data_IF_759884537756
#
_entry.id   IF_759884537756
#
_cell.length_a   1.000
_cell.length_b   1.000
_cell.length_c   1.000
_cell.angle_alpha   90.00
_cell.angle_beta   90.00
_cell.angle_gamma   90.00
#
_symmetry.space_group_name_H-M   'P 1'
#
loop_
_entity.id
_entity.type
_entity.pdbx_description
1 polymer ?
#
# COMPACT_ATOMS: atom_id res chain seq x y z
N UNK A 1 -18.67 1.55 3.01
CA UNK A 1 -17.76 0.59 2.87
C UNK A 1 -15.98 1.23 3.20
N UNK A 2 -15.37 1.48 1.87
CA UNK A 2 -14.49 2.18 2.37
C UNK A 2 -14.05 3.28 3.51
N UNK A 3 -14.54 3.91 4.13
CA UNK A 3 -14.76 5.27 4.90
C UNK A 3 -14.69 3.74 6.34
N UNK A 4 -16.06 2.72 6.26
CA UNK A 4 -15.51 1.86 7.02
C UNK A 4 -14.54 0.74 8.10
N UNK A 5 -13.26 0.78 6.30
CA UNK A 5 -12.46 -0.01 6.16
C UNK A 5 -11.15 0.99 7.47
N UNK A 6 -11.22 2.37 7.02
CA UNK A 6 -10.64 3.16 7.77
C UNK A 6 -10.74 3.10 9.36
N UNK A 7 -12.06 3.12 9.32
CA UNK A 7 -12.71 3.49 10.80
C UNK A 7 -12.14 2.14 11.50
N UNK A 8 -12.21 1.11 11.35
CA UNK A 8 -11.95 -0.48 11.68
C UNK A 8 -10.18 -0.52 11.58
N UNK A 9 -9.64 -0.06 10.71
CA UNK A 9 -8.41 0.18 10.57
C UNK A 9 -7.99 1.12 12.15
N UNK A 10 -8.32 1.70 12.21
CA UNK A 10 -8.35 3.03 13.40
C UNK A 10 -8.32 2.56 14.74
N UNK A 11 -9.76 1.99 14.61
CA UNK A 11 -9.93 1.13 15.87
C UNK A 11 -8.85 -0.06 15.96
N UNK A 12 -8.52 -0.81 15.54
CA UNK A 12 -7.43 -2.03 15.26
C UNK A 12 -6.04 -1.18 16.21
N UNK A 13 -5.22 -0.12 15.32
CA UNK A 13 -4.05 0.71 15.34
C UNK A 13 -4.43 1.44 16.63
N UNK A 14 -5.51 1.75 16.80
CA UNK A 14 -5.81 2.43 18.63
C UNK A 14 -5.35 1.13 19.53
N UNK A 15 -6.01 0.18 19.39
CA UNK A 15 -5.54 -1.05 19.93
C UNK A 15 -4.48 -1.55 20.45
N UNK A 16 -3.52 -1.51 19.54
CA UNK A 16 -2.04 -2.05 19.05
C UNK A 16 -0.75 -1.00 19.44
N UNK A 17 -1.88 0.52 20.26
CA UNK A 17 -0.59 1.67 20.57
C UNK A 17 -0.38 2.51 19.28
N UNK A 18 -1.01 2.78 18.40
CA UNK A 18 -1.14 3.91 17.24
C UNK A 18 -2.62 4.53 17.01
N UNK A 19 -2.66 5.72 17.93
CA UNK A 19 -3.61 6.40 18.14
C UNK A 19 -3.29 7.54 16.44
N UNK A 20 -4.43 6.77 15.33
CA UNK A 20 -4.88 7.77 14.11
C UNK A 20 -4.94 8.74 14.34
N UNK A 21 -6.46 8.85 15.44
CA UNK A 21 -7.21 10.04 15.07
C UNK A 21 -6.77 11.16 16.09
N UNK A 22 -5.60 10.69 17.32
CA UNK A 22 -4.83 11.81 17.37
C UNK A 22 -4.21 12.56 17.11
N UNK A 23 -3.38 11.97 16.32
CA UNK A 23 -2.41 12.18 15.37
C UNK A 23 -2.59 12.90 14.12
N UNK A 24 -4.11 12.90 13.38
CA UNK A 24 -4.92 13.56 12.69
C UNK A 24 -4.97 14.96 13.37
N UNK A 25 -5.42 15.10 14.34
CA UNK A 25 -5.51 16.03 15.12
C UNK A 25 -4.61 17.21 15.37
N UNK A 26 -3.53 16.52 16.40
CA UNK A 26 -2.54 16.91 16.22
C UNK A 26 -1.05 16.47 15.86
N UNK A 27 -0.50 16.72 14.94
CA UNK A 27 0.13 15.95 13.67
C UNK A 27 1.46 16.48 14.41
N UNK A 28 2.00 14.73 14.61
CA UNK A 28 3.48 15.27 15.11
C UNK A 28 4.58 14.01 14.01
N UNK A 29 5.27 14.72 13.40
CA UNK A 29 6.26 14.28 12.34
C UNK A 29 7.17 12.91 13.17
N UNK A 30 7.24 13.13 14.16
CA UNK A 30 8.31 12.43 14.69
C UNK A 30 7.28 11.01 14.95
N UNK A 31 5.89 11.15 15.48
CA UNK A 31 4.86 9.65 15.54
C UNK A 31 4.72 9.07 14.10
N UNK A 32 4.39 10.31 13.57
CA UNK A 32 4.16 9.59 12.50
C UNK A 32 5.75 8.78 11.52
N UNK A 33 6.57 9.35 11.76
CA UNK A 33 7.61 8.59 11.05
C UNK A 33 7.73 7.49 11.83
N UNK A 34 7.93 7.54 13.13
CA UNK A 34 8.38 6.00 13.84
C UNK A 34 7.20 4.58 13.16
N UNK A 35 5.74 5.29 13.27
CA UNK A 35 5.06 4.31 12.45
C UNK A 35 4.58 3.96 11.13
N UNK A 36 5.38 5.05 10.63
CA UNK A 36 5.56 4.79 8.94
C UNK A 36 6.69 3.48 8.94
N UNK A 37 7.72 3.94 9.60
CA UNK A 37 9.24 2.86 10.08
C UNK A 37 8.37 1.63 10.12
N UNK A 38 7.90 1.26 11.10
CA UNK A 38 6.59 -0.12 12.17
C UNK A 38 5.92 -0.93 10.50
N UNK A 39 5.21 0.44 10.08
CA UNK A 39 4.32 -0.40 9.08
C UNK A 39 4.81 -1.21 7.82
N UNK A 40 5.82 -0.35 7.47
CA UNK A 40 6.74 -0.51 6.33
C UNK A 40 7.51 -1.81 6.21
N UNK A 41 7.79 -1.96 7.29
CA UNK A 41 8.87 -2.90 8.26
C UNK A 41 7.57 -4.47 7.64
N UNK A 42 6.66 -4.33 8.97
CA UNK A 42 5.52 -5.55 8.55
C UNK A 42 5.26 -5.53 7.36
N UNK A 43 4.25 -4.54 6.32
CA UNK A 43 3.98 -4.47 4.65
C UNK A 43 5.13 -5.57 4.01
N UNK A 44 6.24 -4.94 4.17
CA UNK A 44 7.70 -5.81 3.44
C UNK A 44 7.61 -7.13 3.51
N UNK A 45 7.17 -7.46 5.18
CA UNK A 45 7.31 -9.20 5.13
C UNK A 45 5.96 -9.97 4.79
N UNK A 46 4.93 -9.23 4.38
CA UNK A 46 3.40 -9.49 4.04
C UNK A 46 3.85 -9.85 2.34
N UNK A 47 4.53 -8.56 2.19
CA UNK A 47 5.06 -8.99 0.77
C UNK A 47 6.11 -10.27 0.34
N UNK A 48 6.59 -10.74 1.16
CA UNK A 48 7.44 -11.97 1.29
C UNK A 48 6.58 -13.33 1.58
N UNK A 49 5.77 -12.86 2.50
CA UNK A 49 4.67 -14.46 2.26
C UNK A 49 4.00 -14.22 1.00
N UNK A 50 3.64 -13.52 0.78
CA UNK A 50 2.81 -12.91 -0.45
C UNK A 50 3.65 -14.26 -1.90
N UNK A 51 4.94 -13.34 -1.93
CA UNK A 51 5.81 -14.22 -2.72
C UNK A 51 6.11 -15.45 -2.27
N UNK A 52 5.88 -16.08 -1.04
CA UNK A 52 6.01 -17.80 -0.86
C UNK A 52 4.60 -18.62 -1.07
N UNK A 53 3.45 -17.83 -1.64
CA UNK A 53 2.69 -18.44 -2.65
C UNK A 53 2.69 -18.42 -3.87
N UNK A 54 3.65 -18.11 -4.33
CA UNK A 54 4.26 -18.75 -5.85
C UNK A 54 5.55 -19.59 -5.66
N UNK A 55 5.81 -20.05 -6.92
CA UNK A 55 6.74 -20.95 -7.80
C UNK A 55 8.05 -20.19 -8.04
N UNK A 56 8.71 -19.01 -6.87
CA UNK A 56 9.46 -18.16 -7.11
C UNK A 56 11.08 -18.83 -7.27
N UNK A 57 10.92 -19.91 -6.74
CA UNK A 57 12.90 -20.35 -6.54
C UNK A 57 13.31 -20.74 -7.98
N UNK A 58 14.03 -20.27 -8.71
CA UNK A 58 14.36 -20.46 -9.93
C UNK A 58 15.46 -22.04 -9.92
N UNK A 59 15.94 -22.75 -9.21
CA UNK A 59 16.34 -23.57 -8.95
C UNK A 59 15.72 -25.00 -8.41
N UNK A 60 14.22 -24.62 -8.07
CA UNK A 60 13.60 -25.79 -7.62
C UNK A 60 12.65 -26.52 -9.26
N UNK A 61 12.04 -27.54 -8.94
CA UNK A 61 11.79 -28.63 -10.39
C UNK A 61 10.41 -27.96 -10.81
N UNK A 62 9.69 -27.15 -10.64
CA UNK A 62 8.64 -26.40 -11.17
C UNK A 62 9.49 -25.23 -12.04
N UNK A 63 10.22 -24.51 -11.77
CA UNK A 63 10.79 -24.01 -12.49
C UNK A 63 11.59 -24.45 -13.93
N UNK A 64 12.27 -25.19 -13.41
CA UNK A 64 13.03 -26.50 -15.03
C UNK A 64 11.49 -27.00 -15.83
N UNK A 65 10.12 -27.06 -15.11
CA UNK A 65 9.24 -27.11 -15.92
C UNK A 65 8.06 -26.13 -16.34
N UNK A 66 8.89 -25.08 -16.47
CA UNK A 66 8.48 -23.81 -16.99
C UNK A 66 7.55 -23.25 -16.02
N UNK A 67 7.01 -23.35 -14.94
CA UNK A 67 5.98 -23.13 -14.30
C UNK A 67 6.36 -22.26 -12.96
N UNK A 68 8.02 -21.63 -13.02
CA UNK A 68 8.03 -20.67 -11.81
C UNK A 68 7.04 -19.37 -11.52
N UNK A 69 6.16 -18.82 -12.33
CA UNK A 69 5.21 -18.27 -12.16
C UNK A 69 4.09 -18.99 -11.72
N UNK A 70 3.82 -19.89 -11.54
CA UNK A 70 2.33 -20.21 -11.21
C UNK A 70 2.32 -20.06 -9.87
N UNK A 71 1.01 -19.78 -9.30
CA UNK A 71 0.80 -19.02 -7.70
C UNK A 71 0.30 -21.09 -7.04
N UNK A 72 1.00 -20.96 -6.52
CA UNK A 72 0.62 -22.23 -5.59
C UNK A 72 -0.33 -22.54 -4.07
N UNK A 73 -0.33 -21.98 -4.20
CA UNK A 73 -1.67 -21.07 -2.99
C UNK A 73 -2.65 -19.90 -3.10
N UNK A 74 -3.15 -19.91 -3.73
CA UNK A 74 -4.31 -18.80 -4.32
C UNK A 74 -4.96 -18.69 -2.81
N UNK A 75 -5.65 -19.22 -1.62
CA UNK A 75 -6.26 -18.81 -0.88
C UNK A 75 -5.23 -18.35 -0.09
N UNK A 76 -3.97 -18.26 0.59
CA UNK A 76 -3.27 -17.43 1.14
C UNK A 76 -3.00 -16.45 0.43
N UNK A 77 -2.47 -16.83 -0.24
CA UNK A 77 -2.38 -15.07 -1.65
C UNK A 77 -3.47 -14.53 -0.92
N UNK A 78 -4.07 -14.65 -1.49
CA UNK A 78 -5.95 -13.49 -0.83
C UNK A 78 -5.75 -13.23 -0.19
N UNK A 79 -4.94 -14.11 1.40
CA UNK A 79 -5.30 -13.19 2.91
C UNK A 79 -3.89 -12.53 3.04
N UNK A 80 -2.83 -13.08 2.12
CA UNK A 80 -0.89 -11.86 2.25
C UNK A 80 -2.03 -10.50 1.65
N UNK A 81 -2.53 -10.80 0.40
CA UNK A 81 -3.38 -9.41 -0.12
C UNK A 81 -3.80 -8.35 0.68
N UNK A 82 -4.74 -9.20 1.75
CA UNK A 82 -5.29 -8.79 2.93
C UNK A 82 -4.78 -7.94 3.37
N UNK A 83 -3.61 -8.53 4.24
CA UNK A 83 -2.92 -7.80 5.15
C UNK A 83 -2.22 -6.92 5.20
N UNK A 84 -1.68 -7.00 3.72
CA UNK A 84 -1.01 -5.56 3.12
C UNK A 84 -2.12 -4.73 3.06
N UNK A 85 -3.08 -4.80 2.61
CA UNK A 85 -4.32 -4.14 2.99
C UNK A 85 -4.33 -2.89 4.11
N UNK A 86 -3.99 -3.85 5.36
CA UNK A 86 -4.38 -3.08 6.96
C UNK A 86 -2.96 -2.42 6.75
N UNK A 87 -2.03 -2.70 6.30
CA UNK A 87 -0.52 -2.09 6.64
C UNK A 87 -1.04 -0.66 5.65
N UNK A 88 -1.36 -0.96 4.16
CA UNK A 88 -1.67 0.12 3.34
C UNK A 88 -2.62 1.16 3.70
N UNK A 89 -3.53 0.99 4.78
CA UNK A 89 -4.65 2.17 5.33
C UNK A 89 -3.83 2.79 6.84
N UNK A 90 -3.17 2.10 7.51
CA UNK A 90 -2.63 2.36 8.82
C UNK A 90 -1.39 3.68 7.85
N UNK A 91 -0.15 3.01 6.97
CA UNK A 91 0.49 4.40 6.27
C UNK A 91 -0.43 5.34 5.75
N UNK A 92 -1.39 5.83 5.20
CA UNK A 92 -2.61 6.22 5.26
C UNK A 92 -2.87 6.95 6.30
N UNK A 93 -3.10 6.46 6.84
CA UNK A 93 -3.13 7.12 8.66
C UNK A 93 -2.21 7.94 9.57
N UNK A 94 -0.95 7.25 9.20
CA UNK A 94 0.27 7.90 9.94
C UNK A 94 0.65 9.06 9.12
N UNK A 95 0.42 9.59 7.42
CA UNK A 95 0.40 10.94 7.14
C UNK A 95 -0.68 11.59 7.18
N UNK A 96 -1.74 11.61 8.27
CA UNK A 96 -2.73 11.73 8.44
C UNK A 96 -3.95 11.84 7.52
N UNK A 97 -4.00 11.14 7.10
CA UNK A 97 -5.26 10.42 5.75
C UNK A 97 -6.46 10.14 6.39
N UNK A 98 -7.23 10.19 5.67
CA UNK A 98 -8.88 9.86 5.94
C UNK A 98 -9.20 8.61 4.88
N UNK A 99 -10.13 8.21 4.68
CA UNK A 99 -10.79 7.57 3.44
C UNK A 99 -11.02 8.56 2.44
N UNK A 100 -11.42 9.83 2.54
CA UNK A 100 -12.08 10.74 1.70
C UNK A 100 -10.51 11.31 1.05
N UNK A 101 -10.04 11.72 2.02
CA UNK A 101 -8.54 12.27 1.54
C UNK A 101 -8.00 11.35 0.71
N UNK A 102 -7.89 10.06 1.11
CA UNK A 102 -7.46 9.12 0.50
C UNK A 102 -7.83 8.93 -0.92
N UNK A 103 -9.36 8.72 -0.96
CA UNK A 103 -10.10 8.56 -2.00
C UNK A 103 -9.54 9.86 -3.46
N UNK A 104 -10.12 11.22 -3.04
CA UNK A 104 -9.30 12.00 -3.62
C UNK A 104 -7.67 12.52 -3.97
N UNK A 105 -7.46 12.06 -3.35
CA UNK A 105 -5.93 12.22 -3.93
C UNK A 105 -5.49 10.82 -5.11
N UNK A 106 -6.37 9.78 -4.76
CA UNK A 106 -6.22 8.58 -5.61
C UNK A 106 -7.01 9.17 -6.88
N UNK A 107 -8.07 9.88 -6.97
CA UNK A 107 -8.52 10.34 -8.08
C UNK A 107 -7.52 11.16 -9.07
N UNK A 108 -7.16 12.68 -8.15
CA UNK A 108 -6.48 12.86 -8.61
C UNK A 108 -4.88 12.90 -9.53
N UNK A 109 -4.51 11.78 -8.56
CA UNK A 109 -3.33 10.63 -9.50
C UNK A 109 -3.54 9.94 -10.30
N UNK A 110 -5.13 9.29 -10.75
CA UNK A 110 -5.07 8.58 -11.57
C UNK A 110 -5.78 9.53 -12.54
N UNK A 111 -5.77 10.71 -13.36
CA UNK A 111 -5.60 11.53 -14.26
C UNK A 111 -4.63 11.74 -14.56
N UNK A 112 -3.40 12.46 -13.55
CA UNK A 112 -2.13 12.53 -14.16
C UNK A 112 -1.77 11.04 -14.72
N UNK A 113 -1.99 9.76 -13.66
CA UNK A 113 -1.81 8.64 -14.77
C UNK A 113 -2.44 8.72 -16.36
N UNK A 114 -3.18 8.80 -16.18
CA UNK A 114 -4.46 8.34 -17.71
C UNK A 114 -3.76 9.63 -18.57
N UNK A 115 -3.54 10.76 -18.09
CA UNK A 115 -2.68 11.93 -18.87
C UNK A 115 -1.05 11.37 -19.09
N UNK A 116 -0.65 10.07 -19.01
CA UNK A 116 0.61 10.20 -19.29
C UNK A 116 0.66 8.81 -19.93
N UNK A 117 -0.81 8.17 -20.19
CA UNK A 117 -0.50 6.95 -20.79
C UNK A 117 -0.73 7.65 -22.16
N UNK A 118 -2.07 8.46 -22.29
CA UNK A 118 -2.24 9.31 -23.59
C UNK A 118 -1.29 10.16 -24.90
N UNK A 119 -0.29 10.57 -23.38
CA UNK A 119 1.03 11.05 -24.20
C UNK A 119 2.52 10.13 -25.01
N UNK A 120 1.97 8.43 -24.81
CA UNK A 120 2.96 7.75 -25.27
C UNK A 120 3.82 7.65 -23.62
N UNK A 121 3.84 7.26 -22.47
CA UNK A 121 4.25 7.65 -21.39
C UNK A 121 5.69 6.43 -21.77
N UNK A 122 7.09 7.76 -21.84
CA UNK A 122 8.45 7.23 -21.42
C UNK A 122 9.35 7.06 -20.04
N UNK A 123 9.75 6.14 -20.19
CA UNK A 123 10.64 6.12 -18.96
C UNK A 123 11.43 7.38 -19.25
N UNK A 124 12.13 7.27 -20.25
CA UNK A 124 13.04 8.61 -20.68
C UNK A 124 12.88 9.67 -20.44
N UNK A 125 11.44 10.14 -20.61
CA UNK A 125 10.84 11.33 -20.83
C UNK A 125 10.41 12.11 -19.25
N UNK A 126 10.16 10.81 -18.12
CA UNK A 126 8.91 11.00 -17.18
C UNK A 126 10.10 12.00 -16.16
N UNK A 127 9.35 12.81 -15.53
CA UNK A 127 9.47 13.93 -14.35
C UNK A 127 8.20 13.24 -13.45
N UNK A 128 8.43 14.07 -12.17
CA UNK A 128 7.42 13.78 -11.40
C UNK A 128 7.26 15.17 -10.75
N UNK A 129 6.75 16.11 -11.64
CA UNK A 129 6.42 17.64 -11.47
C UNK A 129 5.54 17.76 -11.68
N UNK A 130 4.54 16.53 -12.25
CA UNK A 130 2.78 17.05 -12.20
C UNK A 130 2.40 16.28 -11.30
N UNK A 131 3.11 15.26 -10.21
CA UNK A 131 2.44 14.80 -8.89
C UNK A 131 2.46 16.13 -8.07
N UNK A 132 3.25 17.68 -8.28
CA UNK A 132 3.20 18.51 -7.39
C UNK A 132 1.96 19.16 -7.12
N UNK A 133 0.51 19.17 -7.86
CA UNK A 133 -0.35 19.60 -8.60
C UNK A 133 -1.41 18.55 -7.48
N UNK A 134 -1.11 17.56 -6.96
CA UNK A 134 -1.75 16.96 -5.83
C UNK A 134 -2.13 17.20 -5.07
N UNK A 135 -2.57 17.88 -4.20
CA UNK A 135 -2.86 18.51 -2.99
C UNK A 135 -3.95 18.03 -2.23
N UNK A 136 -4.04 18.15 -0.89
CA UNK A 136 -5.00 17.95 -0.03
C UNK A 136 -6.50 18.77 -0.07
#
# INVERSE_FOLDING_TARGET
MFKELFEKQAELNKRTGFDAKALRSNFDPKVAGLWINNYIAAMSNELEELRDCTFWKHWCKEAKEGRRFELNDLQNARVEVIDMLFFWISLAQCVGLDAEDAFNLYIQKLRVNHARQDKNYAMSAKTEDDNKNIVL
#
